data_IF_541544310367
#
_entry.id   IF_541544310367
#
_cell.length_a   1.000
_cell.length_b   1.000
_cell.length_c   1.000
_cell.angle_alpha   90.00
_cell.angle_beta   90.00
_cell.angle_gamma   90.00
#
_symmetry.space_group_name_H-M   'P 1'
#
loop_
_entity.id
_entity.type
_entity.pdbx_description
1 polymer ?
#
# COMPACT_ATOMS: atom_id res chain seq x y z
N UNK A 1 -26.28 16.76 12.08
CA UNK A 1 -26.33 16.83 13.95
C UNK A 1 -25.16 17.63 13.63
N UNK A 2 -24.96 19.25 13.65
CA UNK A 2 -24.00 19.90 12.84
C UNK A 2 -23.14 20.65 14.51
N UNK A 3 -21.79 19.99 14.60
CA UNK A 3 -21.21 20.17 15.65
C UNK A 3 -20.58 21.52 15.22
N UNK A 4 -20.74 22.70 16.32
CA UNK A 4 -19.96 23.98 15.64
C UNK A 4 -19.46 24.73 16.96
N UNK A 5 -17.56 24.24 16.66
CA UNK A 5 -16.96 24.58 17.53
C UNK A 5 -16.48 25.91 17.96
N UNK A 6 -16.30 27.12 18.54
CA UNK A 6 -15.95 27.74 18.95
C UNK A 6 -15.17 28.16 19.47
N UNK A 7 -13.58 28.57 18.98
CA UNK A 7 -12.33 28.82 19.67
C UNK A 7 -12.45 30.27 20.36
N UNK A 8 -12.33 29.89 21.87
CA UNK A 8 -12.50 31.36 23.03
C UNK A 8 -11.03 31.94 23.51
N UNK A 9 -10.19 30.78 23.38
CA UNK A 9 -9.00 31.47 23.79
C UNK A 9 -7.66 30.36 23.47
N UNK A 10 -6.63 30.46 22.98
CA UNK A 10 -5.37 29.78 23.07
C UNK A 10 -5.27 29.21 21.84
N UNK A 11 -3.88 28.75 21.61
CA UNK A 11 -3.41 27.85 19.47
C UNK A 11 -3.52 26.23 19.93
N UNK A 12 -4.82 25.71 19.40
CA UNK A 12 -4.48 24.52 19.37
C UNK A 12 -3.77 23.89 18.31
N UNK A 13 -2.38 23.75 18.72
CA UNK A 13 -1.65 23.17 17.61
C UNK A 13 -1.56 21.77 18.14
N UNK A 14 -3.00 20.80 17.09
CA UNK A 14 -3.04 19.82 16.67
C UNK A 14 -2.05 19.14 15.94
N UNK A 15 -1.00 18.62 16.08
CA UNK A 15 -0.34 17.45 14.96
C UNK A 15 -1.19 16.58 14.90
N UNK A 16 -1.99 16.15 13.92
CA UNK A 16 -2.60 14.89 13.67
C UNK A 16 -1.66 14.32 12.84
N UNK A 17 -0.57 14.12 12.98
CA UNK A 17 0.08 13.17 12.14
C UNK A 17 -0.48 11.94 11.44
N UNK A 18 -1.15 11.95 10.38
CA UNK A 18 -1.47 10.86 9.74
C UNK A 18 -0.15 10.30 9.07
N UNK A 19 0.05 8.50 8.96
CA UNK A 19 1.73 8.32 8.40
C UNK A 19 1.03 8.36 6.72
N UNK A 20 1.57 9.32 6.57
CA UNK A 20 1.21 9.63 4.77
C UNK A 20 2.43 8.11 3.99
N UNK A 21 1.73 7.79 3.31
CA UNK A 21 2.67 6.71 2.81
C UNK A 21 3.62 6.95 1.57
N UNK A 22 4.86 7.34 2.66
CA UNK A 22 6.49 7.71 2.07
C UNK A 22 7.62 6.97 3.41
N UNK A 23 8.06 7.29 2.94
CA UNK A 23 9.37 6.01 3.67
C UNK A 23 9.93 6.75 4.92
N UNK A 24 9.46 6.31 6.22
CA UNK A 24 10.30 6.17 7.48
C UNK A 24 10.00 7.35 8.27
N UNK A 25 9.40 7.73 9.47
CA UNK A 25 9.91 8.59 10.38
C UNK A 25 8.87 9.44 9.89
N UNK A 26 7.69 9.10 11.00
CA UNK A 26 7.06 10.23 11.40
C UNK A 26 7.86 11.12 12.31
N UNK A 27 8.85 12.24 11.96
CA UNK A 27 9.28 12.96 12.98
C UNK A 27 9.10 13.66 13.53
N UNK A 28 8.80 13.79 15.02
CA UNK A 28 7.63 15.03 15.66
C UNK A 28 8.83 15.39 16.63
N UNK A 29 9.27 16.76 16.31
CA UNK A 29 10.13 17.26 17.83
C UNK A 29 9.21 17.33 19.31
N UNK A 30 10.06 17.16 19.72
CA UNK A 30 8.90 16.93 21.20
C UNK A 30 9.54 18.34 21.56
N UNK A 31 10.64 17.90 22.48
CA UNK A 31 11.48 18.83 23.55
C UNK A 31 13.19 18.35 23.13
N UNK A 32 14.01 19.35 23.84
CA UNK A 32 15.38 19.24 24.45
C UNK A 32 16.02 17.86 23.60
N UNK A 33 15.73 18.25 22.40
CA UNK A 33 16.07 16.73 21.13
C UNK A 33 15.55 15.57 21.35
N UNK A 34 14.46 15.38 22.12
CA UNK A 34 14.04 14.17 21.82
C UNK A 34 13.24 14.20 20.08
N UNK A 35 13.15 13.01 19.63
CA UNK A 35 12.34 12.67 18.61
C UNK A 35 11.45 11.70 18.86
N UNK A 36 10.27 11.41 18.32
CA UNK A 36 9.33 10.01 18.25
C UNK A 36 9.57 10.00 16.86
N UNK A 37 10.02 8.54 16.86
CA UNK A 37 10.31 7.78 15.79
C UNK A 37 9.03 6.40 15.47
N UNK A 38 8.64 6.40 14.65
CA UNK A 38 7.54 5.33 14.63
C UNK A 38 7.94 4.91 12.65
N UNK A 39 7.53 3.75 12.15
CA UNK A 39 7.35 2.97 11.11
C UNK A 39 6.02 2.58 10.33
N UNK A 40 5.25 2.12 11.42
CA UNK A 40 4.23 1.82 11.54
C UNK A 40 2.70 2.60 12.55
N UNK A 41 3.36 3.31 13.05
CA UNK A 41 2.46 3.90 14.31
C UNK A 41 1.71 4.84 14.19
N UNK A 42 0.55 4.72 14.24
CA UNK A 42 -0.79 6.51 14.68
C UNK A 42 -0.39 7.00 15.69
N UNK A 43 0.10 8.10 16.05
CA UNK A 43 -0.26 8.81 17.89
C UNK A 43 -0.47 10.06 17.53
N UNK A 44 -1.15 10.58 18.80
CA UNK A 44 -1.14 11.65 18.93
C UNK A 44 -0.41 12.33 19.84
N UNK A 45 0.01 13.65 19.82
CA UNK A 45 0.95 14.31 20.97
C UNK A 45 0.02 15.48 21.78
N UNK A 46 -0.54 15.57 22.97
CA UNK A 46 -1.16 16.35 23.46
C UNK A 46 0.06 17.42 24.52
N UNK A 47 0.07 18.84 24.29
CA UNK A 47 0.77 19.59 25.31
C UNK A 47 0.13 19.60 26.50
N UNK A 48 0.34 19.11 27.65
CA UNK A 48 -0.36 19.91 28.94
C UNK A 48 -0.10 21.58 29.54
N UNK A 49 -0.82 21.86 30.42
CA UNK A 49 -0.28 23.26 30.73
C UNK A 49 0.54 22.87 31.97
N UNK A 50 0.65 21.62 32.58
CA UNK A 50 1.18 21.67 33.82
C UNK A 50 2.81 21.34 32.75
N UNK A 51 3.29 21.40 31.83
CA UNK A 51 4.88 21.60 31.32
C UNK A 51 5.12 19.97 30.89
N UNK A 52 4.16 18.68 30.73
CA UNK A 52 4.39 17.69 30.38
C UNK A 52 3.64 17.68 29.27
N UNK A 53 3.81 16.66 28.28
CA UNK A 53 3.45 16.19 27.26
C UNK A 53 3.36 14.78 26.79
N UNK A 54 1.91 14.24 26.70
CA UNK A 54 1.24 13.23 26.68
C UNK A 54 1.50 12.58 25.46
N UNK A 55 2.07 11.47 24.86
CA UNK A 55 1.79 10.27 23.32
C UNK A 55 0.95 9.58 23.78
N UNK A 56 -0.65 9.81 23.08
CA UNK A 56 -1.14 8.27 22.97
C UNK A 56 -0.70 7.87 21.67
N UNK A 57 -1.03 6.11 21.79
CA UNK A 57 -0.69 5.42 20.29
C UNK A 57 -1.98 4.91 20.21
N UNK A 58 -2.38 5.22 18.76
CA UNK A 58 -3.87 4.95 18.39
C UNK A 58 -3.78 2.95 17.92
N UNK A 59 -2.43 3.07 17.02
CA UNK A 59 -1.65 1.55 16.34
C UNK A 59 -0.66 2.04 16.41
N UNK A 60 0.38 1.01 15.85
CA UNK A 60 1.38 0.73 16.21
C UNK A 60 2.19 0.91 16.81
N UNK A 61 4.05 1.02 16.75
CA UNK A 61 4.71 1.16 17.61
C UNK A 61 5.19 2.79 17.77
N UNK A 62 5.87 3.55 18.79
CA UNK A 62 6.46 4.88 18.86
C UNK A 62 7.35 4.62 19.65
N UNK A 63 9.01 5.02 19.06
CA UNK A 63 9.86 5.17 20.02
C UNK A 63 10.32 6.47 20.17
N UNK A 64 10.31 7.29 21.57
CA UNK A 64 11.33 8.27 21.83
C UNK A 64 12.53 8.46 22.11
N UNK A 65 13.48 9.05 21.39
CA UNK A 65 14.76 8.75 21.63
C UNK A 65 15.50 10.41 20.91
N UNK A 66 16.63 10.04 21.27
CA UNK A 66 17.27 11.36 21.00
C UNK A 66 18.09 11.38 19.87
N UNK A 67 17.87 13.03 19.41
CA UNK A 67 18.39 13.01 17.83
C UNK A 67 19.54 12.40 17.82
N UNK A 68 19.65 11.83 16.54
CA UNK A 68 20.71 11.42 15.84
C UNK A 68 21.28 9.90 16.52
N UNK A 69 20.22 9.01 16.66
CA UNK A 69 20.28 7.48 16.75
C UNK A 69 20.48 7.28 18.11
N UNK A 70 20.43 9.08 19.11
CA UNK A 70 20.79 8.90 20.10
C UNK A 70 19.92 7.47 21.39
N UNK A 71 20.20 7.46 22.91
CA UNK A 71 19.51 6.87 23.53
C UNK A 71 17.89 6.70 23.34
N UNK A 72 17.31 5.39 23.34
CA UNK A 72 15.87 4.99 23.53
C UNK A 72 15.68 5.81 25.17
N UNK A 73 14.57 6.30 24.92
CA UNK A 73 14.07 7.35 26.29
C UNK A 73 13.04 6.44 26.47
N UNK A 74 11.96 6.05 25.72
CA UNK A 74 11.25 4.82 25.99
C UNK A 74 10.16 4.44 24.53
N UNK A 75 9.47 3.49 25.00
CA UNK A 75 8.23 3.25 23.38
C UNK A 75 7.04 2.77 24.32
N UNK A 76 6.20 2.83 23.01
CA UNK A 76 4.33 3.12 23.25
C UNK A 76 4.19 2.33 22.49
N UNK A 77 3.53 1.23 22.73
CA UNK A 77 2.84 0.53 21.63
C UNK A 77 1.28 1.02 21.91
N UNK A 78 -0.03 -0.08 20.56
CA UNK A 78 -1.19 0.77 20.81
C UNK A 78 -1.81 0.95 21.96
N UNK A 79 -2.61 1.60 22.00
CA UNK A 79 -3.95 1.48 22.81
C UNK A 79 -2.73 2.48 24.24
N UNK A 80 -1.49 2.34 24.48
CA UNK A 80 -0.54 2.82 25.08
C UNK A 80 -0.73 4.55 25.13
N UNK A 81 -0.53 5.12 26.53
CA UNK A 81 0.19 6.73 26.67
C UNK A 81 0.88 6.62 27.29
N UNK A 82 2.29 7.42 27.22
CA UNK A 82 2.99 7.88 27.53
C UNK A 82 3.12 9.35 27.81
N UNK A 83 3.80 9.37 29.32
CA UNK A 83 3.95 11.04 29.40
C UNK A 83 5.31 11.35 29.85
N UNK A 84 5.98 11.92 28.65
CA UNK A 84 7.11 12.77 29.58
C UNK A 84 7.39 14.04 29.99
N UNK A 85 8.39 14.65 30.80
CA UNK A 85 8.99 16.14 30.66
C UNK A 85 9.06 16.99 29.55
N UNK A 86 7.73 17.59 29.32
CA UNK A 86 7.89 18.84 28.61
C UNK A 86 8.91 19.65 28.44
N UNK A 87 9.56 20.18 27.68
CA UNK A 87 10.53 21.23 27.62
C UNK A 87 10.44 22.35 26.62
N UNK A 88 11.40 22.91 26.56
CA UNK A 88 11.38 24.22 25.30
C UNK A 88 11.54 23.46 23.85
N UNK A 89 10.99 23.60 22.63
CA UNK A 89 11.15 23.52 21.21
C UNK A 89 12.49 23.82 20.85
N UNK A 90 13.41 23.13 20.96
CA UNK A 90 14.80 23.52 20.56
C UNK A 90 15.06 22.86 19.14
N UNK A 91 15.14 23.50 18.10
CA UNK A 91 15.57 23.54 16.56
C UNK A 91 16.27 22.56 16.85
N UNK A 92 15.91 20.94 15.97
CA UNK A 92 16.71 20.36 15.62
C UNK A 92 18.51 20.87 15.80
N UNK A 93 19.73 19.73 15.64
CA UNK A 93 20.96 20.13 15.63
C UNK A 93 21.33 19.85 13.92
N UNK A 94 21.67 20.81 13.48
CA UNK A 94 21.97 21.00 11.98
C UNK A 94 23.10 19.73 11.68
N UNK A 95 22.64 19.25 10.38
CA UNK A 95 23.43 17.96 9.97
C UNK A 95 23.04 16.79 10.45
N UNK A 96 21.74 16.98 11.22
CA UNK A 96 20.94 15.15 11.69
C UNK A 96 20.48 14.72 10.94
N UNK A 97 20.31 13.46 10.56
CA UNK A 97 19.53 12.53 9.38
C UNK A 97 18.14 13.29 9.71
N UNK A 98 17.19 13.31 10.52
CA UNK A 98 16.48 14.08 11.09
C UNK A 98 15.52 15.36 10.45
N UNK A 99 17.23 16.62 10.21
CA UNK A 99 16.96 17.26 9.75
C UNK A 99 16.81 17.15 8.10
N UNK A 100 17.60 16.36 7.43
CA UNK A 100 17.38 16.19 6.20
C UNK A 100 16.00 15.29 5.65
N UNK A 101 15.85 14.19 6.42
CA UNK A 101 14.73 14.14 5.86
C UNK A 101 13.56 14.94 6.44
N UNK A 102 12.88 15.87 7.36
CA UNK A 102 12.43 17.00 7.06
C UNK A 102 12.54 18.01 6.33
N UNK A 103 13.44 18.51 5.99
CA UNK A 103 13.95 19.33 4.29
C UNK A 103 13.22 18.18 3.32
N UNK A 104 13.27 16.83 2.99
CA UNK A 104 12.88 16.35 1.91
C UNK A 104 11.24 15.35 1.96
N UNK A 105 10.87 16.13 2.86
CA UNK A 105 9.33 15.33 3.08
C UNK A 105 8.60 16.08 2.62
N UNK A 106 8.23 17.42 2.32
CA UNK A 106 7.64 18.48 1.34
C UNK A 106 7.63 17.93 -0.11
N UNK A 107 8.65 18.06 -0.66
CA UNK A 107 8.88 17.82 -1.67
C UNK A 107 8.60 16.17 -2.19
N UNK A 108 9.06 15.35 -1.15
CA UNK A 108 8.25 13.68 -1.95
C UNK A 108 7.18 13.30 -1.87
N UNK A 109 6.26 13.64 -0.73
CA UNK A 109 4.60 14.44 -0.06
C UNK A 109 4.28 14.97 -1.74
N UNK A 110 4.69 16.01 -2.30
CA UNK A 110 4.50 16.38 -3.28
C UNK A 110 4.50 15.97 -4.31
N UNK A 111 5.79 14.66 -4.99
CA UNK A 111 6.07 13.94 -5.59
C UNK A 111 5.00 12.97 -5.81
N UNK A 112 4.90 12.00 -4.83
CA UNK A 112 3.77 11.11 -4.50
C UNK A 112 2.52 11.70 -4.78
N UNK A 113 1.61 12.48 -4.69
CA UNK A 113 0.80 13.49 -4.75
C UNK A 113 0.38 13.70 -6.52
N UNK A 114 1.44 14.29 -7.10
CA UNK A 114 1.70 15.03 -8.76
C UNK A 114 1.77 13.55 -9.78
N UNK A 115 2.12 12.41 -8.91
CA UNK A 115 2.09 11.14 -9.63
C UNK A 115 1.17 10.12 -9.30
N UNK A 116 0.44 10.09 -8.68
CA UNK A 116 -0.98 10.09 -8.09
C UNK A 116 -2.00 10.23 -9.26
N UNK A 117 -2.08 11.64 -9.25
CA UNK A 117 -2.99 12.37 -9.91
C UNK A 117 -3.11 11.95 -11.17
N UNK A 118 -1.15 12.08 -11.84
CA UNK A 118 -1.59 11.99 -12.98
C UNK A 118 -1.21 10.44 -13.99
N UNK A 119 -1.37 9.72 -12.64
CA UNK A 119 -1.72 8.30 -13.01
C UNK A 119 -3.49 8.10 -13.47
N UNK A 120 -3.82 8.31 -12.11
CA UNK A 120 -5.37 8.61 -12.12
C UNK A 120 -5.81 9.12 -13.68
N UNK A 121 -5.32 10.41 -14.16
CA UNK A 121 -5.70 10.84 -15.01
C UNK A 121 -5.53 10.43 -16.46
N UNK A 122 -4.07 9.87 -16.31
CA UNK A 122 -3.80 8.83 -17.45
C UNK A 122 -4.77 7.43 -17.57
N UNK A 123 -5.28 7.30 -16.33
CA UNK A 123 -6.31 5.89 -16.68
C UNK A 123 -7.63 6.87 -17.01
N UNK A 124 -8.19 7.70 -16.45
CA UNK A 124 -9.69 8.00 -17.16
C UNK A 124 -9.45 9.15 -18.00
N UNK A 125 -8.82 9.38 -18.56
CA UNK A 125 -8.64 10.70 -19.57
C UNK A 125 -7.20 10.64 -20.59
N UNK A 126 -7.05 9.36 -21.26
CA UNK A 126 -6.22 9.34 -22.18
C UNK A 126 -6.35 10.70 -23.36
N UNK A 127 -6.96 11.16 -23.74
CA UNK A 127 -6.52 12.03 -24.47
C UNK A 127 -6.08 13.31 -24.02
N UNK A 128 -6.40 13.79 -23.16
CA UNK A 128 -5.79 14.72 -21.81
C UNK A 128 -4.04 14.64 -21.50
N UNK A 129 -3.79 13.42 -22.33
CA UNK A 129 -2.28 13.33 -22.20
C UNK A 129 -1.32 13.94 -22.16
N UNK A 130 -1.36 14.49 -23.13
CA UNK A 130 -0.11 16.50 -23.03
C UNK A 130 -0.36 17.37 -22.26
N UNK A 131 -1.21 17.69 -21.64
CA UNK A 131 -1.79 18.40 -20.66
C UNK A 131 -1.27 17.91 -19.24
N UNK A 132 -1.55 16.82 -18.78
CA UNK A 132 -1.37 16.13 -17.43
C UNK A 132 0.30 16.30 -17.64
N UNK A 133 0.99 15.75 -18.80
CA UNK A 133 2.88 15.03 -18.66
C UNK A 133 3.00 16.73 -18.29
N UNK A 134 2.50 17.95 -18.97
CA UNK A 134 3.09 19.15 -19.36
C UNK A 134 2.59 19.92 -17.85
N UNK A 135 1.62 19.54 -16.85
CA UNK A 135 1.07 19.77 -15.95
C UNK A 135 1.74 19.58 -14.69
N UNK A 136 2.61 18.24 -14.82
CA UNK A 136 3.37 17.44 -13.67
C UNK A 136 5.05 17.64 -14.11
N UNK A 137 5.35 17.93 -15.51
CA UNK A 137 6.70 17.83 -15.76
C UNK A 137 7.29 19.67 -15.59
N UNK A 138 5.93 20.32 -16.16
CA UNK A 138 6.81 21.52 -15.94
C UNK A 138 7.58 22.18 -14.36
N UNK A 139 6.19 21.92 -13.38
CA UNK A 139 7.25 22.34 -12.16
C UNK A 139 8.34 21.35 -11.83
N UNK A 140 8.52 19.98 -12.00
CA UNK A 140 9.16 18.82 -11.79
C UNK A 140 9.59 18.40 -13.36
N UNK A 141 10.94 18.84 -13.71
CA UNK A 141 11.35 18.17 -15.24
C UNK A 141 11.73 16.37 -14.81
N UNK A 142 12.70 16.63 -13.90
CA UNK A 142 12.86 15.31 -13.37
C UNK A 142 11.50 14.06 -13.14
N UNK A 143 10.52 14.20 -12.77
CA UNK A 143 9.75 13.00 -12.85
C UNK A 143 9.19 12.68 -14.46
N UNK A 144 9.92 13.63 -15.31
CA UNK A 144 9.25 13.07 -16.79
C UNK A 144 9.72 11.55 -16.85
N UNK A 145 10.71 10.74 -16.89
CA UNK A 145 10.81 9.57 -17.32
C UNK A 145 9.97 8.64 -16.48
N UNK A 146 9.65 8.85 -15.10
CA UNK A 146 9.22 8.24 -14.15
C UNK A 146 7.32 8.04 -14.76
N UNK A 147 7.43 9.23 -14.71
CA UNK A 147 5.58 9.50 -15.52
C UNK A 147 5.65 8.74 -16.85
N UNK A 148 6.02 8.59 -17.94
CA UNK A 148 6.47 7.90 -19.03
C UNK A 148 6.31 6.70 -18.71
N UNK A 149 6.84 6.26 -17.70
CA UNK A 149 7.46 4.87 -17.24
C UNK A 149 6.24 4.06 -16.48
N UNK A 150 5.17 4.94 -16.11
CA UNK A 150 4.70 4.80 -15.14
C UNK A 150 3.05 4.27 -16.33
N UNK A 151 3.01 5.89 -16.95
CA UNK A 151 1.78 5.81 -17.56
C UNK A 151 1.88 5.01 -18.62
N UNK A 152 2.81 4.63 -19.11
CA UNK A 152 2.90 2.91 -20.23
C UNK A 152 2.68 1.89 -19.38
N UNK A 153 2.72 1.85 -18.21
CA UNK A 153 2.51 0.62 -16.90
C UNK A 153 1.01 0.57 -16.98
N UNK A 154 0.58 1.94 -17.12
CA UNK A 154 -1.41 2.07 -16.76
C UNK A 154 -1.96 2.18 -18.35
N UNK A 155 -1.59 2.45 -19.80
CA UNK A 155 -1.79 2.30 -21.09
C UNK A 155 -0.68 2.40 -22.19
N UNK A 156 -0.47 0.93 -22.31
CA UNK A 156 0.53 0.49 -23.24
C UNK A 156 0.94 1.20 -24.81
N UNK A 157 -0.59 0.98 -24.80
CA UNK A 157 -1.35 1.81 -26.20
C UNK A 157 -0.62 2.94 -26.70
N UNK A 158 -0.46 4.00 -26.01
CA UNK A 158 -0.36 5.56 -25.82
C UNK A 158 0.96 5.36 -26.00
N UNK A 159 1.91 4.22 -26.49
CA UNK A 159 3.60 4.61 -26.21
C UNK A 159 4.05 5.88 -27.53
N UNK A 160 3.25 5.85 -28.56
CA UNK A 160 3.51 6.83 -29.80
C UNK A 160 3.55 8.42 -28.84
N UNK A 161 2.78 8.67 -28.48
CA UNK A 161 2.00 10.09 -27.67
C UNK A 161 2.95 10.08 -26.78
N UNK A 162 3.52 9.25 -25.86
CA UNK A 162 4.23 9.36 -24.24
C UNK A 162 5.58 9.28 -25.05
N UNK A 163 6.19 8.90 -26.57
CA UNK A 163 7.31 9.47 -26.54
C UNK A 163 7.41 10.68 -27.63
N UNK A 164 6.26 11.42 -27.99
CA UNK A 164 5.84 12.42 -28.88
C UNK A 164 6.44 13.41 -27.66
N UNK A 165 5.41 13.37 -26.96
CA UNK A 165 5.42 14.39 -25.95
C UNK A 165 6.39 14.30 -24.81
N UNK A 166 7.29 13.27 -24.39
CA UNK A 166 8.35 13.24 -23.69
C UNK A 166 9.65 13.61 -24.43
N UNK A 167 9.60 13.24 -25.48
CA UNK A 167 11.34 13.11 -26.24
C UNK A 167 12.01 11.73 -26.04
N UNK A 168 11.25 10.91 -25.30
CA UNK A 168 12.18 9.54 -25.28
C UNK A 168 11.90 8.78 -25.95
N UNK A 169 12.87 8.59 -26.88
CA UNK A 169 12.71 7.35 -27.93
C UNK A 169 12.90 6.32 -27.67
N UNK A 170 13.61 5.80 -26.51
CA UNK A 170 14.20 4.79 -26.52
C UNK A 170 12.95 4.02 -24.94
N UNK A 171 11.79 4.83 -25.01
CA UNK A 171 10.73 4.03 -24.17
C UNK A 171 10.36 2.69 -24.97
N UNK A 172 10.30 2.05 -24.01
CA UNK A 172 9.45 0.89 -24.06
C UNK A 172 7.94 0.45 -23.51
N UNK A 173 7.23 -0.17 -24.39
CA UNK A 173 5.64 -0.40 -23.68
C UNK A 173 6.32 -2.02 -22.98
N UNK A 174 5.66 -2.18 -21.35
CA UNK A 174 5.69 -3.20 -20.72
C UNK A 174 5.45 -4.09 -21.73
N UNK A 175 5.70 -5.83 -21.81
CA UNK A 175 4.99 -6.55 -22.03
C UNK A 175 3.64 -6.65 -21.44
N UNK A 176 2.52 -7.22 -22.53
CA UNK A 176 0.90 -6.89 -21.81
C UNK A 176 0.80 -8.00 -20.33
N UNK A 177 1.59 -8.56 -20.12
CA UNK A 177 1.56 -9.49 -18.54
C UNK A 177 2.43 -8.38 -17.73
N UNK A 178 3.16 -7.68 -17.73
CA UNK A 178 4.16 -6.69 -16.71
C UNK A 178 2.61 -5.51 -16.66
N UNK A 179 1.84 -5.27 -18.01
CA UNK A 179 1.17 -4.70 -17.73
C UNK A 179 -0.30 -4.49 -16.81
N UNK A 180 -0.79 -6.06 -16.93
CA UNK A 180 -1.77 -5.99 -15.94
C UNK A 180 -0.95 -6.22 -14.64
N UNK A 181 0.26 -7.08 -14.47
CA UNK A 181 0.82 -6.95 -13.10
C UNK A 181 0.84 -5.31 -12.12
N UNK A 182 1.30 -4.27 -13.17
CA UNK A 182 1.57 -3.47 -12.53
C UNK A 182 -0.01 -2.94 -12.24
N UNK A 183 -1.10 -2.70 -13.32
CA UNK A 183 -2.43 -2.52 -12.80
C UNK A 183 -2.99 -3.33 -11.50
N UNK A 184 -2.85 -4.32 -11.29
CA UNK A 184 -2.99 -5.44 -10.23
C UNK A 184 -2.94 -4.61 -9.10
N UNK A 185 -1.38 -4.70 -9.00
CA UNK A 185 -0.35 -3.91 -8.07
C UNK A 185 -1.26 -2.80 -6.98
N UNK A 186 -1.13 -2.12 -8.48
CA UNK A 186 -2.33 -0.60 -7.72
C UNK A 186 -3.35 -1.11 -6.91
N UNK A 187 -4.27 -1.70 -7.67
CA UNK A 187 -5.62 -1.81 -6.87
C UNK A 187 -5.40 -2.91 -6.21
N UNK A 188 -4.47 -4.27 -5.79
CA UNK A 188 -4.63 -4.59 -5.13
C UNK A 188 -3.87 -4.01 -3.41
N UNK A 189 -3.06 -2.93 -3.67
CA UNK A 189 -2.46 -1.98 -2.60
C UNK A 189 -3.25 -0.95 -1.93
N UNK A 190 -3.86 -0.44 -2.56
CA UNK A 190 -5.57 -0.12 -1.93
C UNK A 190 -6.18 -0.86 -1.04
N UNK A 191 -6.57 -2.20 -1.52
CA UNK A 191 -7.41 -2.91 -0.42
C UNK A 191 -6.22 -3.73 0.91
N UNK A 192 -5.22 -3.79 0.54
CA UNK A 192 -4.47 -4.39 1.34
C UNK A 192 -4.53 -3.09 2.43
N UNK A 193 -4.49 -2.02 1.84
CA UNK A 193 -4.27 -1.24 3.37
C UNK A 193 -5.08 -1.92 4.94
N UNK A 194 -6.28 -2.30 3.72
CA UNK A 194 -7.17 -2.61 4.91
C UNK A 194 -7.12 -3.98 5.77
N UNK A 195 -6.29 -5.28 5.49
CA UNK A 195 -5.63 -6.46 5.80
C UNK A 195 -4.53 -6.43 6.57
N UNK A 196 -4.05 -7.63 6.99
CA UNK A 196 -5.36 -8.60 7.13
C UNK A 196 -6.49 -8.12 8.66
N UNK A 197 -7.18 -8.29 7.93
CA UNK A 197 -8.49 -7.98 8.99
C UNK A 197 -9.36 -9.44 9.51
N UNK A 198 -9.64 -9.26 10.82
CA UNK A 198 -9.87 -11.18 11.45
C UNK A 198 -11.76 -10.80 11.05
N UNK A 199 -12.37 -9.61 10.49
CA UNK A 199 -13.61 -9.90 9.75
C UNK A 199 -13.28 -10.56 8.55
N UNK A 200 -12.35 -10.80 8.12
CA UNK A 200 -12.11 -10.64 6.22
C UNK A 200 -12.37 -11.94 6.47
N UNK A 201 -13.20 -12.52 4.90
CA UNK A 201 -14.06 -13.90 4.92
C UNK A 201 -12.84 -14.86 3.92
N UNK A 202 -12.36 -15.79 3.67
CA UNK A 202 -11.25 -16.60 2.99
C UNK A 202 -11.94 -16.67 1.78
N UNK A 203 -11.71 -16.60 0.68
CA UNK A 203 -12.08 -16.61 -0.72
C UNK A 203 -13.15 -16.03 -1.14
N UNK A 204 -13.56 -14.36 -0.53
CA UNK A 204 -14.05 -13.09 -0.28
C UNK A 204 -13.98 -12.68 -1.56
N UNK A 205 -14.77 -12.76 -2.90
CA UNK A 205 -15.06 -12.06 -3.99
C UNK A 205 -14.86 -10.56 -3.73
N UNK A 206 -13.87 -9.45 -4.22
CA UNK A 206 -13.86 -8.36 -3.93
C UNK A 206 -13.92 -7.29 -5.14
N UNK A 207 -13.93 -8.06 -6.87
CA UNK A 207 -14.71 -7.36 -7.87
C UNK A 207 -14.42 -8.52 -8.92
N UNK A 208 -15.54 -8.16 -10.07
CA UNK A 208 -15.67 -8.70 -11.22
C UNK A 208 -16.03 -7.86 -11.96
N UNK A 209 -14.64 -8.10 -13.01
CA UNK A 209 -15.22 -7.56 -14.03
C UNK A 209 -15.36 -8.48 -15.38
N UNK A 210 -17.05 -8.67 -16.23
CA UNK A 210 -17.11 -9.24 -17.22
C UNK A 210 -17.60 -10.26 -16.89
N UNK A 211 -17.58 -11.00 -17.85
CA UNK A 211 -18.03 -12.91 -17.25
C UNK A 211 -17.07 -13.66 -16.70
N UNK A 212 -17.62 -13.92 -15.72
CA UNK A 212 -16.93 -15.02 -14.71
C UNK A 212 -17.83 -15.93 -13.64
N UNK A 213 -17.65 -17.63 -13.87
CA UNK A 213 -18.29 -18.63 -13.38
C UNK A 213 -17.90 -19.25 -12.11
N UNK A 214 -18.26 -19.85 -11.34
CA UNK A 214 -18.32 -21.20 -11.15
C UNK A 214 -19.19 -21.75 -11.11
N UNK A 215 -18.60 -23.15 -10.98
CA UNK A 215 -19.45 -24.49 -11.58
C UNK A 215 -20.71 -24.06 -12.51
N UNK A 216 -20.30 -23.05 -13.57
CA UNK A 216 -21.40 -22.79 -14.67
C UNK A 216 -22.28 -21.57 -14.13
N UNK A 217 -22.20 -21.31 -12.52
CA UNK A 217 -23.17 -19.87 -12.32
C UNK A 217 -22.43 -19.20 -12.32
N UNK A 218 -23.25 -17.46 -12.56
CA UNK A 218 -22.33 -15.96 -12.49
C UNK A 218 -21.57 -16.15 -11.36
N UNK A 219 -20.45 -15.75 -10.96
CA UNK A 219 -20.31 -15.16 -9.75
C UNK A 219 -20.48 -13.76 -9.79
N UNK A 220 -20.60 -13.14 -8.22
CA UNK A 220 -20.96 -11.68 -7.49
C UNK A 220 -19.90 -11.49 -7.10
N UNK A 221 -19.55 -10.33 -6.94
CA UNK A 221 -18.93 -9.32 -5.68
C UNK A 221 -19.54 -9.51 -4.44
N UNK A 222 -18.66 -9.59 -3.92
CA UNK A 222 -19.19 -10.05 -2.15
C UNK A 222 -19.32 -11.88 -2.03
N UNK A 223 -19.87 -12.72 -2.87
CA UNK A 223 -19.52 -13.99 -3.00
C UNK A 223 -18.13 -14.42 -2.10
N UNK A 224 -18.38 -15.47 -1.72
CA UNK A 224 -17.34 -16.51 -0.60
C UNK A 224 -17.09 -17.69 -1.50
N UNK A 225 -15.74 -18.15 -2.16
CA UNK A 225 -15.65 -19.05 -3.00
C UNK A 225 -14.97 -19.87 -2.10
N UNK A 226 -15.91 -21.06 -2.04
CA UNK A 226 -15.38 -22.43 -1.70
C UNK A 226 -13.94 -23.10 -1.78
N UNK A 227 -13.58 -23.97 -0.83
CA UNK A 227 -12.39 -24.61 -1.26
C UNK A 227 -13.14 -25.41 -1.69
N UNK A 228 -12.03 -25.78 -3.27
CA UNK A 228 -12.43 -26.49 -4.91
C UNK A 228 -13.06 -25.71 -5.43
N UNK A 229 -13.62 -24.77 -5.07
CA UNK A 229 -14.41 -23.63 -6.28
C UNK A 229 -13.43 -23.33 -7.20
N UNK A 230 -13.59 -23.70 -8.65
CA UNK A 230 -13.20 -23.51 -10.04
C UNK A 230 -13.71 -22.26 -10.81
N UNK A 231 -13.08 -21.62 -10.58
CA UNK A 231 -13.61 -19.79 -11.19
C UNK A 231 -12.75 -19.68 -12.62
N UNK A 232 -13.77 -19.94 -13.75
CA UNK A 232 -13.33 -19.18 -15.25
C UNK A 232 -13.58 -17.92 -15.51
N UNK A 233 -13.59 -17.19 -15.84
CA UNK A 233 -13.06 -15.92 -16.92
C UNK A 233 -13.55 -16.13 -18.20
N UNK A 234 -14.20 -15.26 -18.61
CA UNK A 234 -14.57 -15.15 -20.07
C UNK A 234 -13.02 -14.01 -20.74
N UNK A 235 -13.64 -13.77 -22.39
CA UNK A 235 -12.75 -12.58 -22.92
C UNK A 235 -12.81 -11.02 -21.90
N UNK A 236 -11.98 -10.33 -21.64
CA UNK A 236 -12.19 -9.35 -21.17
C UNK A 236 -12.46 -8.87 -19.99
N UNK A 237 -12.37 -10.88 -19.35
CA UNK A 237 -12.77 -10.40 -17.87
C UNK A 237 -12.27 -10.53 -16.42
N UNK A 238 -11.91 -10.36 -15.23
CA UNK A 238 -11.29 -10.58 -14.64
C UNK A 238 -12.11 -10.78 -13.08
N UNK A 239 -11.07 -11.63 -11.85
CA UNK A 239 -12.18 -11.61 -10.70
C UNK A 239 -11.19 -11.18 -9.56
N UNK A 240 -11.45 -10.43 -8.79
CA UNK A 240 -10.43 -10.17 -7.78
C UNK A 240 -10.66 -10.49 -6.60
N UNK A 241 -10.02 -11.32 -5.74
CA UNK A 241 -10.75 -12.16 -4.61
C UNK A 241 -9.56 -12.26 -3.44
N UNK A 242 -10.51 -12.36 -2.04
CA UNK A 242 -9.16 -12.67 -1.04
C UNK A 242 -9.07 -14.25 -0.88
N UNK A 243 -7.94 -14.65 -0.81
CA UNK A 243 -8.07 -16.22 -0.87
C UNK A 243 -7.73 -16.49 0.83
N UNK A 244 -7.01 -15.74 1.36
CA UNK A 244 -6.44 -15.17 2.71
C UNK A 244 -6.32 -14.05 3.21
N UNK A 245 -6.38 -13.80 4.61
CA UNK A 245 -6.44 -12.61 5.35
C UNK A 245 -5.05 -12.08 4.89
N UNK A 246 -4.52 -10.76 4.45
CA UNK A 246 -3.30 -10.62 3.94
C UNK A 246 -2.92 -11.20 2.26
N UNK A 247 -3.49 -11.37 1.51
CA UNK A 247 -3.64 -11.99 0.17
C UNK A 247 -4.30 -11.54 -0.73
N UNK A 248 -4.34 -10.81 -1.80
CA UNK A 248 -5.43 -10.63 -2.86
C UNK A 248 -5.04 -11.25 -4.13
N UNK A 249 -5.87 -12.09 -4.48
CA UNK A 249 -5.43 -12.43 -5.78
C UNK A 249 -6.56 -12.25 -7.02
N UNK A 250 -5.87 -11.95 -8.01
CA UNK A 250 -6.81 -11.69 -9.64
C UNK A 250 -6.69 -12.48 -10.45
N UNK A 251 -7.85 -13.38 -11.19
CA UNK A 251 -7.50 -14.30 -12.32
C UNK A 251 -8.15 -13.35 -12.96
N UNK A 252 -6.95 -13.36 -14.59
CA UNK A 252 -6.94 -12.40 -15.77
C UNK A 252 -7.97 -13.14 -16.39
N UNK A 253 -7.95 -12.59 -17.53
CA UNK A 253 -8.91 -13.38 -18.62
C UNK A 253 -9.02 -14.47 -19.49
N UNK A 254 -9.56 -15.10 -19.62
CA UNK A 254 -10.43 -16.34 -20.65
C UNK A 254 -8.99 -17.57 -19.39
N UNK A 255 -9.11 -17.50 -18.34
CA UNK A 255 -8.25 -18.38 -17.47
C UNK A 255 -9.15 -19.09 -16.37
N UNK A 256 -8.54 -20.27 -16.04
CA UNK A 256 -9.37 -21.22 -14.68
C UNK A 256 -8.57 -21.11 -13.53
N UNK A 257 -9.29 -21.12 -12.79
CA UNK A 257 -8.03 -21.26 -10.87
C UNK A 257 -9.01 -21.81 -10.27
N UNK A 258 -8.56 -22.48 -9.62
CA UNK A 258 -9.24 -23.52 -8.16
C UNK A 258 -8.26 -22.98 -6.99
N UNK A 259 -9.26 -22.69 -5.84
CA UNK A 259 -8.96 -21.98 -4.65
C UNK A 259 -8.84 -23.32 -3.84
N UNK A 260 -7.89 -23.99 -3.73
CA UNK A 260 -7.63 -25.48 -3.13
C UNK A 260 -7.77 -25.98 -1.69
N UNK A 261 -6.60 -24.62 -0.88
CA UNK A 261 -7.11 -24.32 0.20
C UNK A 261 -6.62 -22.91 0.57
N UNK A 262 -7.44 -22.54 1.75
CA UNK A 262 -8.14 -21.51 2.29
C UNK A 262 -7.92 -21.49 3.79
N UNK A 263 -7.05 -20.76 4.56
CA UNK A 263 -7.39 -21.21 5.84
C UNK A 263 -5.96 -19.74 6.67
N UNK A 264 -6.89 -19.00 7.76
CA UNK A 264 -6.74 -18.24 8.19
C UNK A 264 -7.20 -17.79 9.73
N UNK A 265 -6.36 -17.65 10.62
CA UNK A 265 -6.27 -17.69 12.19
C UNK A 265 -5.83 -16.84 12.67
N UNK A 266 -6.82 -16.36 13.61
CA UNK A 266 -6.09 -15.33 14.54
C UNK A 266 -6.47 -15.24 15.89
N UNK A 267 -5.82 -14.81 16.33
CA UNK A 267 -6.04 -15.09 18.26
C UNK A 267 -6.05 -13.31 19.07
N UNK A 268 -6.79 -13.26 19.99
CA UNK A 268 -7.02 -11.74 20.51
C UNK A 268 -6.72 -10.74 19.29
N UNK A 269 -7.30 -10.84 17.93
CA UNK A 269 -7.25 -9.85 17.03
C UNK A 269 -5.95 -9.86 16.15
N UNK A 270 -4.82 -10.72 16.83
CA UNK A 270 -3.73 -10.86 15.95
C UNK A 270 -3.67 -12.27 14.87
N UNK A 271 -3.34 -11.78 13.94
CA UNK A 271 -2.96 -12.83 12.63
C UNK A 271 -1.91 -13.70 13.34
N UNK A 272 -2.15 -14.96 13.44
CA UNK A 272 -1.44 -15.85 13.73
C UNK A 272 -0.47 -16.96 12.34
N UNK A 273 -1.63 -17.04 11.63
CA UNK A 273 -1.48 -17.74 10.67
C UNK A 273 -2.76 -17.65 9.55
N UNK A 274 -1.57 -17.52 7.97
CA UNK A 274 -2.54 -17.42 6.53
C UNK A 274 -2.27 -18.36 5.44
N UNK A 275 -2.15 -19.22 5.20
CA UNK A 275 -1.94 -20.47 4.39
C UNK A 275 -3.12 -20.17 3.05
N UNK A 276 -2.56 -20.01 1.93
CA UNK A 276 -3.55 -20.17 0.55
C UNK A 276 -3.17 -21.01 0.02
N UNK A 277 -3.38 -22.04 -1.14
CA UNK A 277 -3.18 -22.98 -2.16
C UNK A 277 -4.39 -22.46 -3.60
N UNK A 278 -3.76 -22.38 -4.29
CA UNK A 278 -4.40 -22.14 -5.86
C UNK A 278 -3.57 -22.86 -6.88
N UNK A 279 -4.63 -23.41 -7.38
CA UNK A 279 -4.38 -24.03 -8.53
C UNK A 279 -4.46 -23.21 -10.26
N UNK A 280 -3.41 -22.95 -10.61
CA UNK A 280 -3.69 -22.46 -12.13
C UNK A 280 -3.83 -23.42 -13.64
N UNK A 281 -5.29 -23.96 -13.50
CA UNK A 281 -5.37 -24.16 -14.76
C UNK A 281 -5.31 -24.25 -16.35
N UNK A 282 -5.55 -23.18 -16.17
CA UNK A 282 -5.42 -22.30 -17.53
C UNK A 282 -5.05 -21.21 -17.02
N UNK A 283 -4.25 -20.15 -18.39
CA UNK A 283 -4.33 -19.12 -18.18
C UNK A 283 -3.36 -18.05 -16.73
N UNK A 284 -3.58 -16.67 -16.46
CA UNK A 284 -3.00 -16.66 -15.76
C UNK A 284 -3.34 -16.06 -14.37
N UNK A 285 -2.90 -15.61 -13.12
CA UNK A 285 -3.26 -15.58 -11.77
C UNK A 285 -2.36 -14.71 -11.78
N UNK A 286 -2.55 -13.18 -11.22
CA UNK A 286 -1.72 -12.41 -10.28
C UNK A 286 -2.07 -12.74 -8.60
N UNK A 287 -0.83 -11.99 -7.83
CA UNK A 287 -1.39 -12.40 -6.23
C UNK A 287 -0.27 -11.32 -6.07
N UNK A 288 -1.36 -10.50 -4.47
CA UNK A 288 -0.23 -9.43 -3.80
C UNK A 288 -0.56 -9.90 -2.63
N UNK A 289 0.57 -9.79 -1.44
CA UNK A 289 0.73 -10.54 -0.57
C UNK A 289 0.99 -9.05 0.66
N UNK A 290 0.21 -8.65 1.43
CA UNK A 290 1.03 -7.47 2.32
C UNK A 290 2.03 -7.92 3.18
N UNK A 291 3.03 -7.07 3.13
CA UNK A 291 4.13 -6.91 3.70
C UNK A 291 4.22 -6.82 5.29
N UNK A 292 5.27 -7.31 6.00
CA UNK A 292 5.31 -7.26 7.56
C UNK A 292 5.11 -7.92 8.14
N UNK A 293 4.71 -9.86 7.73
CA UNK A 293 4.16 -10.90 8.37
C UNK A 293 5.12 -12.35 8.23
N UNK A 294 6.11 -11.82 7.22
CA UNK A 294 7.09 -13.15 7.54
C UNK A 294 5.98 -14.18 6.72
N UNK A 295 6.75 -15.30 7.71
CA UNK A 295 6.23 -16.61 7.41
C UNK A 295 4.64 -16.66 8.00
N UNK A 296 4.08 -15.94 8.45
CA UNK A 296 3.01 -15.83 8.88
C UNK A 296 1.78 -15.77 7.37
N UNK A 297 2.29 -15.17 6.69
CA UNK A 297 1.54 -15.55 5.67
C UNK A 297 2.10 -16.25 4.44
N UNK A 298 1.54 -17.01 4.21
CA UNK A 298 2.12 -18.38 2.93
C UNK A 298 0.59 -18.37 1.36
N UNK A 299 1.74 -18.03 0.70
CA UNK A 299 1.17 -18.58 -0.68
C UNK A 299 1.35 -19.33 -1.86
N UNK A 300 0.63 -20.65 -1.66
CA UNK A 300 1.23 -21.61 -3.16
C UNK A 300 0.31 -21.32 -4.60
N UNK A 301 1.24 -21.19 -5.37
CA UNK A 301 0.41 -21.41 -6.50
C UNK A 301 0.35 -22.45 -7.31
N UNK A 302 0.30 -23.26 -7.39
CA UNK A 302 0.37 -24.56 -8.46
C UNK A 302 -0.12 -24.64 -10.16
N UNK A 303 0.58 -24.93 -10.76
CA UNK A 303 0.66 -24.40 -12.20
C UNK A 303 1.26 -26.06 -12.80
N UNK A 304 1.31 -26.05 -14.33
CA UNK A 304 1.37 -27.22 -15.16
C UNK A 304 2.85 -27.67 -15.12
N UNK A 305 4.02 -26.40 -14.70
CA UNK A 305 5.12 -26.85 -14.45
C UNK A 305 5.78 -26.79 -13.24
N UNK A 306 4.86 -26.95 -12.08
CA UNK A 306 5.44 -26.73 -10.60
C UNK A 306 4.61 -26.16 -10.12
N UNK A 307 4.59 -25.80 -8.44
CA UNK A 307 3.99 -25.11 -7.46
C UNK A 307 5.29 -24.07 -7.61
N UNK A 308 4.70 -22.52 -7.28
CA UNK A 308 5.08 -21.56 -6.51
C UNK A 308 5.13 -20.97 -5.03
N UNK A 309 5.89 -20.89 -4.79
CA UNK A 309 5.59 -20.11 -3.24
C UNK A 309 5.70 -19.05 -3.03
N UNK A 310 5.06 -17.92 -2.26
CA UNK A 310 5.21 -16.75 -1.93
C UNK A 310 5.12 -16.89 -0.36
N UNK A 311 5.83 -15.74 0.11
CA UNK A 311 5.45 -15.27 1.12
C UNK A 311 5.40 -13.76 1.71
N UNK A 312 5.21 -13.55 3.12
CA UNK A 312 5.04 -11.94 3.24
C UNK A 312 6.56 -11.68 3.57
N UNK A 313 6.95 -10.28 3.13
CA UNK A 313 8.86 -10.34 3.48
C UNK A 313 8.45 -9.95 5.04
N UNK A 314 9.12 -10.32 5.54
CA UNK A 314 9.77 -9.76 6.91
C UNK A 314 9.95 -8.17 7.04
N UNK A 315 9.44 -7.51 7.70
CA UNK A 315 9.55 -6.58 8.84
C UNK A 315 10.83 -5.71 7.93
N UNK A 316 11.26 -4.73 6.60
CA UNK A 316 12.38 -4.46 6.33
C UNK A 316 12.85 -4.90 5.11
N UNK A 317 12.71 -6.27 4.65
CA UNK A 317 12.77 -6.72 3.46
C UNK A 317 12.56 -6.11 1.96
N UNK A 318 12.78 -6.08 0.81
CA UNK A 318 12.58 -5.96 -0.63
C UNK A 318 11.55 -6.70 -1.37
N UNK A 319 10.58 -5.84 -1.61
CA UNK A 319 8.98 -6.50 -2.36
C UNK A 319 9.53 -7.54 -3.44
N UNK A 320 8.87 -8.76 -3.05
CA UNK A 320 8.99 -9.78 -4.44
C UNK A 320 7.91 -9.76 -4.83
N UNK A 321 7.30 -9.41 -5.94
CA UNK A 321 6.11 -9.42 -6.97
C UNK A 321 5.76 -11.25 -7.11
N UNK A 322 5.38 -11.99 -7.07
CA UNK A 322 4.85 -13.10 -7.58
C UNK A 322 3.84 -13.44 -8.86
N UNK A 323 4.48 -13.40 -10.20
CA UNK A 323 3.67 -13.84 -11.36
C UNK A 323 3.92 -15.32 -11.56
N UNK A 324 2.30 -16.31 -11.83
CA UNK A 324 2.11 -17.38 -11.94
C UNK A 324 1.76 -17.52 -13.59
N UNK A 325 2.37 -18.37 -14.36
CA UNK A 325 1.79 -18.31 -15.77
C UNK A 325 1.83 -19.83 -16.11
N UNK A 326 0.51 -20.26 -15.99
CA UNK A 326 0.50 -21.75 -17.03
C UNK A 326 0.15 -21.33 -18.44
N UNK A 327 1.09 -21.82 -19.21
CA UNK A 327 1.08 -21.84 -21.08
C UNK A 327 -0.01 -22.50 -21.47
#
# INVERSE_FOLDING_TARGET
>A
MDIKVELRKGTLLTYVAVPLVAPRANLVVIAEGIVARTGDGLYQITKGDDGKSLISVASGKVTLADVAGGVERGSASANQKMTFPGGKSTALAAGTPEVASLKALPDACREATLMDIAQDGVLGCPEALEEIFTEVTTPRPDLKDKLATQSLGIRPELLGSIQKITGLADLKAPAMGEFHSVQFSKRAAKILKDEPNPLSKNGKVIQVFGTATVEGKPIQTGEVLAEGAAVKTGPGSQVMFLPVSGVIAEIQQNSEVVLEKASSRFEAGVLQEATAQLRSVKGDVHCAIIEGFGEKICLKVATAKGVLKAMSTPVGAKPKNLEAKAK
#
